data_IF_870020351476
#
_entry.id   IF_870020351476
#
_cell.length_a   1.000
_cell.length_b   1.000
_cell.length_c   1.000
_cell.angle_alpha   90.00
_cell.angle_beta   90.00
_cell.angle_gamma   90.00
#
_symmetry.space_group_name_H-M   'P 1'
#
loop_
_entity.id
_entity.type
_entity.pdbx_description
1 polymer ?
#
# COMPACT_ATOMS: atom_id res chain seq x y z
N UNK A 1 -19.24 0.21 -9.03
CA UNK A 1 -19.26 1.69 -9.37
C UNK A 1 -17.82 2.19 -8.60
N UNK A 2 -16.96 2.28 -9.09
CA UNK A 2 -15.95 2.65 -8.01
C UNK A 2 -16.07 4.30 -8.29
N UNK A 3 -16.07 4.86 -7.43
CA UNK A 3 -16.08 6.19 -6.67
C UNK A 3 -14.27 6.79 -6.51
N UNK A 4 -13.96 7.74 -7.64
CA UNK A 4 -12.85 7.92 -7.79
C UNK A 4 -12.87 9.46 -6.59
N UNK A 5 -12.41 9.19 -5.45
CA UNK A 5 -12.33 10.27 -4.34
C UNK A 5 -11.25 11.31 -4.66
N UNK A 6 -11.45 12.52 -4.72
CA UNK A 6 -11.53 13.94 -5.14
C UNK A 6 -9.91 13.55 -3.87
N UNK A 7 -8.74 13.69 -4.59
CA UNK A 7 -7.65 14.01 -3.94
C UNK A 7 -7.60 15.45 -3.46
N UNK A 8 -6.92 16.46 -2.36
CA UNK A 8 -6.91 17.26 -1.56
C UNK A 8 -5.83 18.00 -2.43
N UNK A 9 -5.87 19.00 -3.11
CA UNK A 9 -5.50 19.95 -4.03
C UNK A 9 -3.98 20.41 -3.35
N UNK A 10 -3.16 20.34 -4.60
CA UNK A 10 -2.30 21.74 -4.76
C UNK A 10 -2.32 21.58 -6.38
N UNK A 11 -3.29 22.85 -7.44
CA UNK A 11 -3.51 23.52 -8.64
C UNK A 11 -2.65 24.21 -8.85
N UNK A 12 -2.03 23.67 -9.84
CA UNK A 12 -1.66 24.76 -10.99
C UNK A 12 -2.58 23.93 -12.28
N UNK A 13 -3.18 24.52 -13.06
CA UNK A 13 -4.31 24.30 -14.37
C UNK A 13 -4.69 23.10 -14.04
N UNK A 14 -5.68 22.94 -12.77
CA UNK A 14 -6.70 21.88 -12.87
C UNK A 14 -6.37 20.27 -12.37
N UNK A 15 -5.45 19.89 -12.94
CA UNK A 15 -4.98 18.32 -12.61
C UNK A 15 -3.65 18.06 -11.27
N UNK A 16 -3.78 17.46 -10.28
CA UNK A 16 -3.45 17.00 -9.29
C UNK A 16 -2.19 16.12 -9.67
N UNK A 17 -1.09 16.84 -9.60
CA UNK A 17 0.19 15.74 -9.91
C UNK A 17 0.77 14.90 -9.03
N UNK A 18 0.03 13.35 -9.06
CA UNK A 18 0.92 12.37 -8.30
C UNK A 18 2.59 12.24 -8.75
N UNK A 19 2.96 12.49 -7.56
CA UNK A 19 4.38 12.68 -7.71
C UNK A 19 5.04 11.16 -7.20
N UNK A 20 4.54 10.82 -5.61
CA UNK A 20 5.02 9.58 -5.32
C UNK A 20 3.49 8.77 -4.51
N UNK A 21 3.45 7.51 -4.88
CA UNK A 21 3.03 6.60 -4.85
C UNK A 21 3.26 5.54 -4.31
N UNK A 22 2.87 4.72 -3.01
CA UNK A 22 3.21 3.21 -2.18
C UNK A 22 2.07 2.05 -2.81
N UNK A 23 2.61 0.75 -3.12
CA UNK A 23 1.64 -0.53 -3.16
C UNK A 23 1.63 -0.95 -1.73
N UNK A 24 0.51 -1.62 -1.47
CA UNK A 24 0.83 -2.23 0.39
C UNK A 24 0.26 -3.35 -0.29
N UNK A 25 0.67 -4.93 -0.40
CA UNK A 25 0.09 -6.14 -0.52
C UNK A 25 -0.26 -6.84 0.87
N UNK A 26 -1.69 -7.13 1.16
CA UNK A 26 -2.05 -7.87 2.53
C UNK A 26 -3.05 -9.27 2.16
N UNK A 27 -2.90 -10.00 3.06
CA UNK A 27 -4.27 -11.46 3.17
C UNK A 27 -2.85 -12.43 2.45
N UNK A 28 -3.54 -13.77 2.72
CA UNK A 28 -3.03 -15.17 2.26
C UNK A 28 -2.99 -15.27 1.18
N UNK A 29 -4.07 -15.05 -0.40
CA UNK A 29 -3.99 -15.27 -1.24
C UNK A 29 -3.22 -14.34 -2.41
N UNK A 30 -2.03 -14.25 -2.64
CA UNK A 30 -1.39 -13.42 -3.10
C UNK A 30 -1.08 -13.73 -4.63
N UNK A 31 -1.91 -14.36 -5.30
CA UNK A 31 -2.34 -15.09 -6.63
C UNK A 31 -2.29 -13.63 -7.74
N UNK A 32 -1.72 -13.76 -8.41
CA UNK A 32 -1.91 -12.37 -9.27
C UNK A 32 -1.38 -10.95 -8.79
N UNK A 33 -0.91 -11.19 -7.77
CA UNK A 33 -0.54 -9.52 -6.94
C UNK A 33 0.51 -9.07 -7.70
N UNK A 34 1.41 -9.87 -8.39
CA UNK A 34 2.58 -9.50 -8.75
C UNK A 34 2.06 -8.71 -10.51
N UNK A 35 1.30 -8.94 -10.93
CA UNK A 35 0.83 -8.91 -12.38
C UNK A 35 0.13 -7.11 -12.23
N UNK A 36 -0.41 -7.37 -11.05
CA UNK A 36 -1.36 -6.01 -10.67
C UNK A 36 0.02 -4.99 -10.34
N UNK A 37 0.86 -5.43 -9.18
CA UNK A 37 2.54 -4.65 -8.88
C UNK A 37 2.95 -3.79 -10.24
N UNK A 38 2.79 -4.74 -11.02
CA UNK A 38 3.65 -4.56 -12.50
C UNK A 38 3.25 -3.42 -13.39
N UNK A 39 1.58 -3.75 -12.86
CA UNK A 39 0.81 -2.74 -13.92
C UNK A 39 0.62 -1.14 -13.19
N UNK A 40 0.90 -1.29 -12.07
CA UNK A 40 0.77 -0.13 -11.17
C UNK A 40 2.20 0.79 -11.44
N UNK A 41 3.25 -0.18 -11.49
CA UNK A 41 4.30 0.47 -11.63
C UNK A 41 4.91 1.07 -13.20
N UNK A 42 4.47 0.03 -13.84
CA UNK A 42 4.39 0.46 -15.09
C UNK A 42 3.36 1.73 -15.67
N UNK A 43 2.11 2.06 -14.89
CA UNK A 43 1.86 3.02 -15.50
C UNK A 43 2.23 4.62 -14.38
N UNK A 44 2.71 4.17 -13.23
CA UNK A 44 3.53 5.46 -12.60
C UNK A 44 4.57 5.57 -13.13
N UNK A 45 5.22 4.66 -13.84
CA UNK A 45 6.48 5.40 -14.64
C UNK A 45 6.25 5.95 -15.97
N UNK A 46 5.46 5.66 -16.68
CA UNK A 46 4.85 6.33 -17.84
C UNK A 46 4.54 7.69 -17.10
N UNK A 47 3.56 7.84 -16.31
CA UNK A 47 3.41 9.45 -15.30
C UNK A 47 4.31 10.45 -14.77
N UNK A 48 5.70 9.38 -14.95
CA UNK A 48 6.64 9.96 -13.97
C UNK A 48 6.25 10.51 -12.47
N UNK A 49 5.72 8.97 -12.13
CA UNK A 49 5.13 9.05 -10.52
C UNK A 49 5.93 7.77 -10.10
N UNK A 50 7.03 8.34 -9.14
CA UNK A 50 7.56 7.63 -8.42
C UNK A 50 7.14 6.56 -7.70
N UNK A 51 7.23 5.33 -7.57
CA UNK A 51 6.44 3.68 -6.84
C UNK A 51 7.42 3.33 -6.17
N UNK A 52 6.63 2.71 -4.86
CA UNK A 52 7.09 2.34 -3.89
C UNK A 52 6.47 1.17 -3.08
N UNK A 53 7.19 0.04 -2.83
CA UNK A 53 6.32 -1.08 -2.24
C UNK A 53 6.54 -1.21 -0.81
N UNK A 54 5.17 -1.14 0.22
CA UNK A 54 5.83 -2.07 1.81
C UNK A 54 5.95 -3.15 2.12
N UNK A 55 7.02 -3.48 2.37
CA UNK A 55 7.12 -4.68 2.43
C UNK A 55 6.46 -5.71 3.84
N UNK A 56 5.94 -6.68 3.28
CA UNK A 56 5.11 -7.70 4.01
C UNK A 56 3.91 -6.68 4.52
N UNK A 57 3.29 -6.05 3.72
CA UNK A 57 2.06 -5.09 4.35
C UNK A 57 1.61 -4.27 4.84
N UNK A 58 0.85 -4.48 6.10
CA UNK A 58 0.58 -3.27 6.96
C UNK A 58 1.90 -3.43 7.78
N UNK A 59 2.46 -4.75 8.11
CA UNK A 59 3.87 -4.49 8.87
C UNK A 59 4.94 -3.30 8.73
N UNK A 60 5.11 -3.19 6.91
CA UNK A 60 5.92 -2.90 6.87
C UNK A 60 5.59 -1.48 6.77
N UNK A 61 4.09 -1.04 6.53
CA UNK A 61 3.37 0.63 6.74
C UNK A 61 3.83 0.79 8.31
N UNK A 62 3.54 0.22 9.44
CA UNK A 62 3.98 -0.11 10.56
C UNK A 62 5.67 0.36 10.90
N UNK A 63 6.15 -0.50 10.81
CA UNK A 63 7.54 -0.26 10.34
C UNK A 63 8.06 0.44 9.52
N UNK A 64 7.22 1.29 8.89
CA UNK A 64 8.05 2.31 7.61
C UNK A 64 9.13 1.50 6.97
N UNK A 65 8.80 0.44 6.50
CA UNK A 65 10.16 -0.51 5.97
C UNK A 65 9.33 -1.17 4.42
N UNK A 66 9.86 0.13 3.34
CA UNK A 66 9.27 -0.03 1.77
C UNK A 66 11.06 0.06 0.99
N UNK A 67 10.74 -0.51 -0.46
CA UNK A 67 11.38 -0.39 -1.09
C UNK A 67 10.75 0.32 -2.57
N UNK A 68 12.14 1.00 -3.38
CA UNK A 68 11.77 1.58 -4.76
C UNK A 68 11.64 0.73 -5.88
N UNK A 69 10.06 0.71 -6.39
CA UNK A 69 9.92 -0.50 -7.64
C UNK A 69 9.60 0.52 -8.66
N UNK A 70 10.66 -0.54 -9.65
CA UNK A 70 10.87 0.17 -11.28
C UNK A 70 10.91 -0.61 -11.89
N UNK A 71 10.61 -0.93 -13.32
CA UNK A 71 10.77 -1.97 -14.22
C UNK A 71 12.16 -1.65 -15.13
N UNK A 72 12.62 -0.38 -15.02
CA UNK A 72 13.72 -0.12 -15.70
C UNK A 72 14.66 -0.86 -15.68
N UNK A 73 15.71 -1.22 -16.14
CA UNK A 73 17.21 -1.09 -16.04
C UNK A 73 17.29 -2.52 -14.86
N UNK A 74 16.60 -3.24 -15.47
CA UNK A 74 16.64 -4.69 -14.42
C UNK A 74 16.35 -4.77 -12.87
N UNK A 75 15.37 -3.36 -12.54
CA UNK A 75 15.02 -3.45 -11.04
C UNK A 75 14.01 -4.28 -10.78
N UNK A 76 13.65 -3.92 -9.28
CA UNK A 76 13.08 -4.82 -8.45
C UNK A 76 11.33 -5.76 -9.81
N UNK A 77 10.47 -5.12 -10.22
CA UNK A 77 9.56 -5.46 -10.76
C UNK A 77 9.47 -6.18 -12.65
N UNK A 78 10.89 -5.89 -12.72
CA UNK A 78 11.20 -6.37 -14.37
C UNK A 78 11.17 -8.33 -14.48
N UNK A 79 10.22 -8.60 -15.25
CA UNK A 79 9.84 -10.10 -15.25
C UNK A 79 9.19 -10.92 -14.46
N UNK A 80 8.51 -9.58 -13.36
CA UNK A 80 7.46 -10.49 -12.50
C UNK A 80 5.83 -10.58 -13.15
N UNK A 81 5.31 -10.41 -14.08
CA UNK A 81 4.37 -10.97 -15.22
C UNK A 81 4.24 -12.27 -14.53
N UNK A 82 4.85 -13.20 -14.79
CA UNK A 82 4.41 -14.96 -14.69
C UNK A 82 5.21 -15.09 -13.51
N UNK A 83 5.24 -14.48 -12.49
CA UNK A 83 5.70 -14.96 -11.16
C UNK A 83 4.63 -14.62 -10.76
N UNK A 84 4.10 -15.73 -9.86
CA UNK A 84 3.39 -15.70 -8.44
C UNK A 84 4.06 -15.45 -7.29
N UNK A 85 2.76 -14.94 -6.50
CA UNK A 85 2.69 -14.34 -5.10
C UNK A 85 3.31 -12.85 -4.96
N UNK A 86 3.55 -12.28 -4.41
CA UNK A 86 4.09 -10.99 -4.38
C UNK A 86 5.55 -10.61 -4.03
N UNK A 87 6.24 -9.93 -4.89
CA UNK A 87 7.74 -9.47 -5.30
C UNK A 87 8.03 -8.28 -3.18
N UNK A 88 6.94 -7.82 -3.20
CA UNK A 88 6.63 -7.06 -1.67
C UNK A 88 6.55 -7.77 -1.08
N UNK A 89 6.23 -9.32 -0.66
CA UNK A 89 5.60 -10.01 0.37
C UNK A 89 3.95 -9.59 0.51
N UNK A 90 3.79 -10.12 1.40
CA UNK A 90 2.13 -10.24 2.04
C UNK A 90 2.12 -10.59 3.75
N UNK A 91 0.84 -9.47 4.36
CA UNK A 91 0.76 -10.35 5.78
C UNK A 91 -0.73 -10.48 5.41
N UNK A 92 -0.70 -11.63 6.32
CA UNK A 92 -2.41 -12.10 6.75
C UNK A 92 -2.89 -11.74 8.02
N UNK A 93 -1.99 -11.55 9.09
CA UNK A 93 -2.55 -11.03 10.66
C UNK A 93 -2.29 -9.65 10.91
N UNK A 94 -1.63 -8.72 10.28
CA UNK A 94 -1.72 -7.45 10.13
C UNK A 94 -3.19 -6.29 10.26
N UNK A 95 -4.02 -6.56 11.14
CA UNK A 95 -4.86 -5.14 11.02
C UNK A 95 -4.26 -4.27 12.03
N UNK A 96 -3.85 -2.87 11.56
CA UNK A 96 -3.33 -1.99 11.95
C UNK A 96 -4.39 -1.06 13.05
N UNK A 97 -5.63 -1.36 12.63
CA UNK A 97 -6.58 -0.85 13.67
C UNK A 97 -6.91 -1.84 14.73
N UNK A 98 -6.69 -3.28 14.54
CA UNK A 98 -6.79 -3.90 16.17
C UNK A 98 -5.24 -4.94 15.91
N UNK A 99 -4.12 -4.07 16.32
CA UNK A 99 -2.55 -5.43 16.32
C UNK A 99 -2.66 -5.64 17.31
N UNK A 100 -1.96 -6.68 17.34
CA UNK A 100 -1.25 -7.86 17.76
C UNK A 100 -0.60 -7.38 18.46
N UNK A 101 -0.43 -7.16 19.95
CA UNK A 101 1.14 -6.83 20.78
C UNK A 101 1.44 -7.78 21.46
N UNK A 102 2.21 -8.25 21.97
CA UNK A 102 2.76 -9.14 23.01
C UNK A 102 3.57 -8.89 23.96
N UNK A 103 3.22 -8.16 25.18
CA UNK A 103 3.83 -7.91 25.84
C UNK A 103 5.16 -8.66 26.84
N UNK A 104 6.27 -8.45 27.00
CA UNK A 104 7.30 -8.77 27.60
C UNK A 104 6.99 -10.34 28.38
N UNK A 105 5.65 -10.13 29.48
CA UNK A 105 5.32 -11.07 30.15
C UNK A 105 4.42 -12.08 29.05
N UNK A 106 4.44 -12.08 28.25
CA UNK A 106 3.53 -13.07 27.52
C UNK A 106 2.15 -12.25 27.40
N UNK A 107 2.05 -11.50 27.86
CA UNK A 107 0.50 -11.20 28.13
C UNK A 107 0.28 -10.29 25.94
N UNK A 108 -0.78 -10.75 25.77
CA UNK A 108 -1.64 -9.94 24.30
C UNK A 108 -2.46 -9.17 24.37
N UNK A 109 -2.23 -8.19 24.22
CA UNK A 109 -2.89 -6.80 24.22
C UNK A 109 -3.51 -6.47 22.55
N UNK A 110 -4.41 -5.63 21.78
CA UNK A 110 -4.39 -5.32 21.04
C UNK A 110 -4.80 -4.00 20.92
N UNK A 111 -4.04 -3.37 20.11
CA UNK A 111 -4.05 -1.64 20.01
C UNK A 111 -4.31 -1.31 18.36
N UNK A 112 -4.93 0.21 18.15
CA UNK A 112 -5.00 0.47 17.20
C UNK A 112 -3.82 1.44 16.46
N UNK A 113 -2.92 1.05 16.02
CA UNK A 113 -1.94 1.83 15.45
C UNK A 113 -2.05 2.42 14.25
N UNK A 114 -3.18 2.52 13.63
CA UNK A 114 -3.20 3.42 12.63
C UNK A 114 -3.34 4.76 12.42
N UNK A 115 -2.78 5.33 13.58
CA UNK A 115 -2.22 6.91 13.41
C UNK A 115 -0.50 6.66 12.94
N UNK A 116 0.13 5.86 13.80
CA UNK A 116 1.24 5.76 13.66
C UNK A 116 1.42 5.23 11.92
N UNK A 117 0.62 4.61 11.55
CA UNK A 117 0.80 4.24 9.76
C UNK A 117 0.54 5.34 8.74
N UNK A 118 -0.57 6.71 9.47
CA UNK A 118 -1.12 7.59 9.07
C UNK A 118 0.33 8.95 8.70
N UNK A 119 1.02 8.32 10.36
CA UNK A 119 2.44 9.64 9.85
C UNK A 119 3.46 9.35 9.23
N UNK A 120 3.54 7.86 9.13
CA UNK A 120 4.54 7.52 8.36
C UNK A 120 4.36 7.43 6.86
N UNK A 121 2.82 7.34 6.64
CA UNK A 121 2.38 8.07 5.08
C UNK A 121 2.43 9.76 4.80
N UNK A 122 2.26 10.53 5.73
CA UNK A 122 2.54 11.85 5.28
C UNK A 122 4.10 11.94 5.59
N UNK A 123 4.98 11.42 6.86
CA UNK A 123 6.15 11.94 6.62
C UNK A 123 7.07 11.79 5.51
N UNK A 124 6.66 10.41 4.82
CA UNK A 124 7.30 10.14 3.93
C UNK A 124 6.79 10.97 2.59
N UNK A 125 5.96 11.31 2.50
CA UNK A 125 5.44 12.45 1.34
C UNK A 125 4.70 11.66 -0.08
N UNK A 126 3.72 10.42 0.75
CA UNK A 126 3.30 9.56 -0.03
C UNK A 126 1.56 10.20 -0.45
N UNK A 127 1.72 10.63 -1.46
CA UNK A 127 0.28 11.05 -2.91
C UNK A 127 -1.05 10.16 -2.45
N UNK A 128 -0.46 8.78 -2.83
CA UNK A 128 -1.45 7.75 -2.69
C UNK A 128 -0.84 6.39 -2.43
N UNK A 129 -1.79 5.82 -1.72
CA UNK A 129 -1.71 4.27 -1.46
C UNK A 129 -2.30 2.91 -2.16
N UNK A 130 -2.20 2.23 -2.77
CA UNK A 130 -2.16 0.92 -3.24
C UNK A 130 -3.11 -0.02 -2.49
N UNK A 131 -3.94 -0.48 -1.99
CA UNK A 131 -3.92 -1.31 -1.20
C UNK A 131 -4.56 -2.76 -2.12
N UNK A 132 -3.30 -3.52 -1.82
CA UNK A 132 -4.17 -5.05 -2.46
C UNK A 132 -4.57 -6.06 -1.49
N UNK A 133 -6.15 -6.88 -1.80
CA UNK A 133 -5.87 -7.72 -0.83
C UNK A 133 -7.85 -8.10 -0.66
N UNK A 134 -7.90 -8.96 -0.10
CA UNK A 134 -9.51 -9.30 0.41
C UNK A 134 -10.15 -7.99 0.82
N UNK A 135 -11.06 -8.82 1.51
CA UNK A 135 -12.24 -8.11 2.62
C UNK A 135 -11.43 -7.09 3.35
N UNK A 136 -10.49 -7.80 4.16
CA UNK A 136 -9.85 -6.96 5.87
C UNK A 136 -9.19 -5.70 5.07
N UNK A 137 -8.28 -6.18 3.76
CA UNK A 137 -7.43 -5.68 3.19
C UNK A 137 -8.49 -4.27 2.98
N UNK A 138 -9.45 -4.28 1.80
CA UNK A 138 -10.67 -3.14 1.57
C UNK A 138 -11.41 -2.83 2.64
N UNK A 139 -11.93 -2.89 4.29
CA UNK A 139 -12.05 -2.32 5.00
C UNK A 139 -11.11 -1.66 5.89
N UNK A 140 -9.55 -1.90 5.94
CA UNK A 140 -8.83 -1.07 6.24
C UNK A 140 -8.32 0.36 5.24
N UNK A 141 -8.37 -0.13 4.26
CA UNK A 141 -8.83 0.76 2.86
C UNK A 141 -9.68 2.36 3.34
N UNK A 142 -10.56 1.98 3.19
CA UNK A 142 -11.82 2.68 3.79
C UNK A 142 -11.62 3.32 5.17
N UNK A 143 -10.96 2.72 6.04
CA UNK A 143 -10.91 3.19 7.35
C UNK A 143 -9.62 4.41 7.63
N UNK A 144 -8.70 4.31 6.77
CA UNK A 144 -7.34 4.93 5.98
C UNK A 144 -8.14 5.96 5.35
N UNK A 145 -9.14 6.10 4.87
CA UNK A 145 -9.90 7.06 3.96
C UNK A 145 -10.46 8.05 4.67
N UNK A 146 -11.30 7.70 5.80
CA UNK A 146 -11.35 8.49 6.76
C UNK A 146 -10.44 9.26 7.91
N UNK A 147 -9.48 8.20 7.72
CA UNK A 147 -8.06 9.57 8.50
C UNK A 147 -7.07 10.58 7.38
N UNK A 148 -8.16 10.32 6.52
CA UNK A 148 -7.59 11.68 5.22
C UNK A 148 -6.58 11.35 4.32
N UNK A 149 -5.94 9.72 4.53
CA UNK A 149 -5.34 9.20 3.45
C UNK A 149 -5.81 8.83 2.09
N UNK A 150 -5.13 9.24 1.07
CA UNK A 150 -5.61 8.83 -0.06
C UNK A 150 -5.29 7.40 -0.55
N UNK A 151 -6.54 6.41 -0.47
CA UNK A 151 -6.27 5.17 -1.22
C UNK A 151 -7.19 4.63 -2.33
N UNK A 152 -6.46 3.68 -2.73
CA UNK A 152 -7.07 3.29 -4.26
C UNK A 152 -7.15 1.56 -3.69
N UNK A 153 -8.20 1.25 -3.54
CA UNK A 153 -8.10 -0.65 -3.21
C UNK A 153 -8.35 -1.04 -4.25
N UNK A 154 -7.65 -2.40 -4.36
CA UNK A 154 -7.61 -3.41 -5.66
C UNK A 154 -7.79 -4.79 -4.56
N UNK A 155 -9.25 -4.98 -4.75
CA UNK A 155 -10.12 -6.33 -4.44
C UNK A 155 -9.32 -7.36 -5.00
N UNK A 156 -9.13 -8.38 -4.05
CA UNK A 156 -8.89 -10.13 -4.48
C UNK A 156 -8.85 -10.80 -3.63
N UNK A 157 -9.60 -11.87 -3.98
CA UNK A 157 -10.19 -12.56 -3.04
C UNK A 157 -9.64 -14.15 -3.84
#
# INVERSE_FOLDING_TARGET
MVKFLRLGKKQIGGISMLKKVAILANGGDVSGFNAVIRAIIKTAEHNNVECYGFIDGYNGLLKNNYVRLSTANDQSASGILPKGGSIIGSSTNANVFNYKVVGENGEVEYKDLSDVCVENIKKDGFDCIFTLGGDGTQKSARDFSTKGVNVIGVPKT
#
